data_IF_159539771219
#
_entry.id   IF_159539771219
#
_cell.length_a   1.000
_cell.length_b   1.000
_cell.length_c   1.000
_cell.angle_alpha   90.00
_cell.angle_beta   90.00
_cell.angle_gamma   90.00
#
_symmetry.space_group_name_H-M   'P 1'
#
loop_
_entity.id
_entity.type
_entity.pdbx_description
1 polymer ?
#
# COMPACT_ATOMS: atom_id res chain seq x y z
N UNK A 1 -19.82 4.47 -3.65
CA UNK A 1 -19.65 3.71 -4.94
C UNK A 1 -18.12 3.23 -5.07
N UNK A 2 -17.80 2.08 -5.01
CA UNK A 2 -16.24 1.73 -5.93
C UNK A 2 -16.20 1.07 -6.80
N UNK A 3 -15.51 0.85 -7.54
CA UNK A 3 -15.15 -0.58 -8.29
C UNK A 3 -13.85 -0.52 -8.59
N UNK A 4 -13.24 -2.37 -8.95
CA UNK A 4 -12.07 -2.59 -8.56
C UNK A 4 -11.33 -2.48 -10.17
N UNK A 5 -9.73 -2.86 -9.96
CA UNK A 5 -9.19 -2.11 -11.46
C UNK A 5 -7.87 -3.23 -10.86
N UNK A 6 -7.17 -3.02 -11.94
CA UNK A 6 -5.85 -3.52 -11.57
C UNK A 6 -4.91 -2.19 -12.35
N UNK A 7 -3.52 -2.24 -11.89
CA UNK A 7 -2.81 -1.30 -11.96
C UNK A 7 -1.49 -1.84 -11.98
N UNK A 8 -0.51 -1.63 -12.97
CA UNK A 8 0.24 -2.56 -13.49
C UNK A 8 1.35 -2.58 -12.38
N UNK A 9 1.74 -1.52 -12.13
CA UNK A 9 2.66 -1.50 -10.30
C UNK A 9 2.77 -0.27 -9.48
N UNK A 10 2.99 -0.87 -8.65
CA UNK A 10 2.84 0.57 -7.53
C UNK A 10 4.37 0.24 -6.43
N UNK A 11 4.89 1.31 -6.45
CA UNK A 11 6.09 1.38 -5.31
C UNK A 11 5.94 1.85 -4.55
N UNK A 12 6.68 1.71 -3.39
CA UNK A 12 6.41 2.22 -2.13
C UNK A 12 7.69 1.91 -0.86
N UNK A 13 7.95 3.51 -0.43
CA UNK A 13 9.31 3.41 0.36
C UNK A 13 10.73 2.56 -0.35
N UNK A 14 10.75 2.69 -1.93
CA UNK A 14 11.76 1.33 -2.38
C UNK A 14 11.45 0.16 -3.08
N UNK A 15 10.67 -0.38 -2.55
CA UNK A 15 9.67 -1.54 -2.66
C UNK A 15 8.78 -1.61 -3.39
N UNK A 16 8.52 -2.54 -4.84
CA UNK A 16 7.78 -2.09 -5.67
C UNK A 16 7.11 -3.90 -5.43
N UNK A 17 5.40 -3.59 -5.98
CA UNK A 17 4.58 -4.27 -6.29
C UNK A 17 4.42 -4.57 -8.05
N UNK A 18 3.69 -5.76 -8.27
CA UNK A 18 3.30 -5.90 -9.56
C UNK A 18 1.57 -6.04 -9.81
N UNK A 19 1.14 -5.77 -10.71
CA UNK A 19 0.06 -5.92 -10.86
C UNK A 19 -1.21 -6.40 -9.73
N UNK A 20 -1.15 -5.32 -8.93
CA UNK A 20 -1.90 -4.85 -7.90
C UNK A 20 -3.49 -4.53 -8.20
N UNK A 21 -4.02 -5.26 -6.96
CA UNK A 21 -6.11 -4.94 -7.59
C UNK A 21 -6.17 -3.80 -6.71
N UNK A 22 -7.03 -2.71 -6.83
CA UNK A 22 -7.25 -1.89 -6.27
C UNK A 22 -8.67 -1.45 -6.10
N UNK A 23 -9.64 -0.78 -5.50
CA UNK A 23 -10.69 -0.27 -5.30
C UNK A 23 -10.48 1.28 -5.63
N UNK A 24 -11.18 1.84 -6.74
CA UNK A 24 -11.47 3.20 -7.07
C UNK A 24 -12.50 3.60 -6.44
N UNK A 25 -12.33 4.75 -5.53
CA UNK A 25 -13.45 4.98 -4.96
C UNK A 25 -14.05 6.67 -5.21
N UNK A 26 -15.35 7.14 -5.54
CA UNK A 26 -15.82 8.05 -5.78
C UNK A 26 -15.51 9.07 -4.98
N UNK A 27 -15.55 8.77 -4.02
CA UNK A 27 -15.20 9.60 -2.28
C UNK A 27 -14.03 8.81 -1.33
N UNK A 28 -13.43 9.94 -0.86
CA UNK A 28 -12.44 9.69 0.24
C UNK A 28 -12.30 10.48 1.33
N UNK A 29 -12.09 10.38 2.71
CA UNK A 29 -12.00 10.92 3.53
C UNK A 29 -11.10 12.51 2.86
N UNK A 30 -11.52 13.42 3.76
CA UNK A 30 -10.64 14.73 3.56
C UNK A 30 -9.49 14.14 3.67
N UNK A 31 -8.17 14.89 2.97
CA UNK A 31 -6.82 15.15 3.49
C UNK A 31 -6.32 13.27 3.30
N UNK A 32 -7.12 12.88 2.03
CA UNK A 32 -6.38 11.20 2.36
C UNK A 32 -6.75 11.25 0.87
N UNK A 33 -5.57 10.80 0.17
CA UNK A 33 -5.72 10.35 -1.59
C UNK A 33 -5.69 9.30 -1.81
N UNK A 34 -6.10 7.88 -0.90
CA UNK A 34 -5.51 6.88 -0.72
C UNK A 34 -5.30 5.67 0.57
N UNK A 35 -6.12 4.64 0.74
CA UNK A 35 -6.31 3.91 1.84
C UNK A 35 -4.80 2.63 1.23
N UNK A 36 -3.99 2.56 1.65
CA UNK A 36 -3.36 1.01 1.33
C UNK A 36 -4.01 -0.24 2.44
N UNK A 37 -4.51 -1.47 1.51
CA UNK A 37 -5.12 -2.48 1.85
C UNK A 37 -4.06 -3.28 2.52
N UNK A 38 -4.55 -4.34 3.53
CA UNK A 38 -3.45 -5.08 4.04
C UNK A 38 -3.13 -5.98 3.32
N UNK A 39 -3.57 -6.54 2.37
CA UNK A 39 -3.15 -7.43 1.39
C UNK A 39 -2.23 -7.07 0.34
N UNK A 40 -2.22 -5.54 0.37
CA UNK A 40 -1.35 -4.80 -0.65
C UNK A 40 0.26 -4.87 0.50
N UNK A 41 -0.13 -4.56 1.71
CA UNK A 41 0.96 -4.42 2.94
C UNK A 41 1.64 -5.90 2.74
N UNK A 42 0.93 -6.93 3.00
CA UNK A 42 1.48 -8.15 3.64
C UNK A 42 2.21 -8.53 2.17
N UNK A 43 2.64 -8.40 0.62
CA UNK A 43 3.66 -8.06 0.08
C UNK A 43 4.71 -7.86 0.43
N UNK A 44 5.19 -7.35 1.96
CA UNK A 44 6.31 -6.31 2.39
C UNK A 44 7.06 -6.97 3.61
N UNK A 45 8.30 -6.75 3.68
CA UNK A 45 8.44 -6.81 5.34
C UNK A 45 8.22 -5.35 6.03
N UNK A 46 7.46 -6.07 6.64
CA UNK A 46 7.02 -4.25 7.71
C UNK A 46 7.81 -4.37 8.78
N UNK A 47 8.44 -3.32 9.16
CA UNK A 47 8.76 -2.45 10.41
C UNK A 47 8.74 -0.98 10.76
N UNK A 48 7.76 -1.58 12.24
CA UNK A 48 7.42 -0.82 12.83
C UNK A 48 8.02 -0.40 14.20
N UNK A 49 9.11 1.00 14.05
CA UNK A 49 9.28 1.45 15.27
C UNK A 49 8.46 2.64 16.00
N UNK A 50 7.55 1.91 17.10
CA UNK A 50 6.49 3.35 17.49
C UNK A 50 6.94 4.08 18.64
N UNK A 51 8.23 3.89 19.10
CA UNK A 51 8.84 4.89 20.03
C UNK A 51 9.44 5.83 18.97
N UNK A 52 10.04 5.63 17.92
CA UNK A 52 10.81 6.88 17.01
C UNK A 52 9.57 7.49 16.07
N UNK A 53 8.36 6.93 15.86
CA UNK A 53 7.48 7.07 15.28
C UNK A 53 7.57 6.54 13.62
N UNK A 54 8.35 5.58 13.23
CA UNK A 54 9.10 5.14 12.49
C UNK A 54 8.62 4.11 11.57
N UNK A 55 7.58 4.24 10.27
CA UNK A 55 7.02 2.60 9.74
C UNK A 55 8.09 2.58 8.28
N UNK A 56 8.88 1.29 8.48
CA UNK A 56 9.37 0.80 7.39
C UNK A 56 8.92 -0.26 6.17
N UNK A 57 9.27 -0.23 5.37
CA UNK A 57 8.56 -1.17 4.32
C UNK A 57 9.40 -1.45 3.38
N UNK A 58 10.07 -2.86 3.03
CA UNK A 58 11.35 -3.31 2.16
C UNK A 58 10.25 -4.53 1.93
N UNK A 59 11.46 -5.18 0.44
CA UNK A 59 10.76 -6.08 -0.30
C UNK A 59 11.32 -7.70 0.42
N UNK A 60 10.22 -8.04 0.20
CA UNK A 60 10.16 -9.70 0.93
C UNK A 60 11.45 -9.99 -0.05
N UNK A 61 12.48 -10.67 0.94
CA UNK A 61 13.68 -11.72 0.49
C UNK A 61 12.68 -13.37 -0.15
N UNK A 62 12.80 -13.60 -1.36
CA UNK A 62 11.56 -15.24 -1.76
C UNK A 62 12.90 -16.19 -0.73
#
# INVERSE_FOLDING_TARGET
>A
MSFPARVPSLALQGARAENVEVAVMSTLPPDVDGLLGLGFLARFEMKLDARAGRFELSERKR
#
